data_IF_604723923737
#
_entry.id   IF_604723923737
#
_cell.length_a   1.000
_cell.length_b   1.000
_cell.length_c   1.000
_cell.angle_alpha   90.00
_cell.angle_beta   90.00
_cell.angle_gamma   90.00
#
_symmetry.space_group_name_H-M   'P 1'
#
loop_
_entity.id
_entity.type
_entity.pdbx_description
1 polymer ?
#
# COMPACT_ATOMS: atom_id res chain seq x y z
N UNK A 1 -11.67 10.61 27.87
CA UNK A 1 -11.99 11.17 26.85
C UNK A 1 -12.15 10.81 25.63
N UNK A 2 -13.39 11.41 24.80
CA UNK A 2 -13.39 11.18 23.41
C UNK A 2 -12.71 11.61 22.41
N UNK A 3 -12.39 11.25 21.59
CA UNK A 3 -11.17 12.00 20.97
C UNK A 3 -11.83 12.05 19.34
N UNK A 4 -12.29 12.71 18.65
CA UNK A 4 -12.77 12.64 17.08
C UNK A 4 -12.50 11.98 15.95
N UNK A 5 -10.95 11.21 16.18
CA UNK A 5 -10.46 10.68 15.72
C UNK A 5 -10.18 9.50 16.21
N UNK A 6 -10.40 9.35 17.48
CA UNK A 6 -9.85 8.28 18.46
C UNK A 6 -10.04 6.45 17.80
N UNK A 7 -11.06 6.37 17.34
CA UNK A 7 -11.84 4.87 16.97
C UNK A 7 -10.78 4.79 15.50
N UNK A 8 -10.67 5.38 14.66
CA UNK A 8 -10.45 5.87 13.53
C UNK A 8 -8.42 5.55 13.83
N UNK A 9 -7.69 6.35 14.85
CA UNK A 9 -6.47 6.11 14.91
C UNK A 9 -6.32 4.42 15.56
N UNK A 10 -7.41 3.90 16.50
CA UNK A 10 -7.10 2.85 17.12
C UNK A 10 -7.07 1.92 15.88
N UNK A 11 -8.15 1.93 15.05
CA UNK A 11 -8.33 0.67 14.46
C UNK A 11 -7.35 0.58 13.25
N UNK A 12 -6.93 1.94 13.00
CA UNK A 12 -5.69 1.67 11.97
C UNK A 12 -4.45 0.88 12.58
N UNK A 13 -3.90 1.53 13.80
CA UNK A 13 -3.43 1.09 14.59
C UNK A 13 -2.89 -0.27 15.20
N UNK A 14 -4.18 -1.02 15.52
CA UNK A 14 -4.60 -2.10 16.13
C UNK A 14 -4.14 -3.35 13.99
N UNK A 15 -4.49 -2.59 13.31
CA UNK A 15 -4.45 -3.46 12.21
C UNK A 15 -3.12 -3.18 11.53
N UNK A 16 -2.17 -2.55 11.79
CA UNK A 16 -0.75 -2.42 11.73
C UNK A 16 0.04 -3.26 12.69
N UNK A 17 -0.64 -3.26 13.87
CA UNK A 17 0.49 -3.84 14.78
C UNK A 17 0.26 -5.29 14.23
N UNK A 18 -1.13 -6.01 13.60
CA UNK A 18 -0.93 -7.51 12.92
C UNK A 18 -0.03 -7.69 11.88
N UNK A 19 0.52 -6.65 10.98
CA UNK A 19 0.49 -6.45 10.28
C UNK A 19 2.51 -6.25 10.71
N UNK A 20 2.64 -5.88 11.24
CA UNK A 20 4.29 -6.10 12.41
C UNK A 20 4.25 -7.34 12.65
N UNK A 21 3.80 -8.29 13.16
CA UNK A 21 3.21 -9.59 14.02
C UNK A 21 3.92 -10.37 12.80
N UNK A 22 3.11 -10.23 11.40
CA UNK A 22 3.00 -10.95 10.49
C UNK A 22 4.20 -10.94 9.74
N UNK A 23 4.86 -9.68 9.79
CA UNK A 23 6.59 -9.44 8.77
C UNK A 23 7.30 -10.41 10.52
N UNK A 24 6.90 -10.03 10.93
CA UNK A 24 8.15 -10.52 12.38
C UNK A 24 8.65 -9.92 13.55
N UNK A 25 7.97 -8.76 13.53
CA UNK A 25 7.71 -7.63 14.46
C UNK A 25 7.05 -8.07 15.47
N UNK A 26 7.23 -7.59 16.21
CA UNK A 26 6.65 -8.22 18.43
C UNK A 26 6.64 -6.53 18.23
N UNK A 27 5.20 -6.02 18.08
CA UNK A 27 4.24 -4.59 18.31
C UNK A 27 3.06 -4.98 19.24
N UNK A 28 2.89 -4.22 20.36
CA UNK A 28 1.63 -4.16 21.24
C UNK A 28 1.18 -2.81 21.30
N UNK A 29 0.45 -2.44 20.51
CA UNK A 29 -0.34 -1.43 20.47
C UNK A 29 -0.71 -0.89 22.25
N UNK A 30 -0.26 0.48 22.42
CA UNK A 30 -1.05 0.89 23.93
C UNK A 30 -1.98 1.81 23.74
N UNK A 31 -3.61 1.60 24.17
CA UNK A 31 -4.34 2.71 23.95
C UNK A 31 -4.38 3.51 24.79
N UNK A 32 -4.09 3.29 26.46
CA UNK A 32 -3.66 4.01 26.99
C UNK A 32 -2.78 5.77 26.31
N UNK A 33 -1.84 5.60 25.58
CA UNK A 33 -1.31 6.38 25.04
C UNK A 33 -1.95 7.05 23.95
N UNK A 34 -3.37 7.12 23.62
CA UNK A 34 -4.02 7.63 22.84
C UNK A 34 -3.87 9.53 23.11
N UNK A 35 -4.07 9.94 21.92
CA UNK A 35 -4.00 11.95 21.95
C UNK A 35 -5.14 12.06 20.81
N UNK A 36 -5.25 12.91 20.89
CA UNK A 36 -6.37 14.06 19.68
C UNK A 36 -5.84 13.44 18.24
N UNK A 37 -4.68 13.35 17.66
CA UNK A 37 -3.74 12.70 16.64
C UNK A 37 -2.88 11.38 16.63
N UNK A 38 -3.07 10.85 17.42
CA UNK A 38 -1.58 9.82 17.76
C UNK A 38 -2.04 8.66 19.15
N UNK A 39 -1.50 7.77 18.71
CA UNK A 39 -1.46 6.20 19.75
C UNK A 39 0.55 5.33 19.25
N UNK A 40 0.24 5.46 20.40
CA UNK A 40 1.64 4.35 20.23
C UNK A 40 1.69 3.00 20.13
N UNK A 41 2.78 2.29 19.67
CA UNK A 41 3.14 1.15 20.17
C UNK A 41 4.49 0.47 20.60
N UNK A 42 4.35 0.08 21.57
CA UNK A 42 5.56 -0.48 21.73
C UNK A 42 5.84 -1.58 20.56
N UNK A 43 7.12 -1.86 20.79
CA UNK A 43 7.99 -2.70 19.97
C UNK A 43 9.13 -3.33 20.53
N UNK A 44 9.07 -5.14 20.90
CA UNK A 44 9.91 -5.47 21.36
C UNK A 44 11.12 -6.36 20.32
N UNK A 45 12.14 -7.16 21.11
CA UNK A 45 12.79 -7.80 20.42
C UNK A 45 13.56 -8.64 21.36
N UNK A 46 12.67 -9.92 20.76
CA UNK A 46 12.98 -11.44 21.99
C UNK A 46 12.36 -10.89 23.61
N UNK A 47 12.89 -10.80 24.73
CA UNK A 47 12.30 -10.59 25.69
C UNK A 47 12.35 -8.91 26.07
N UNK A 48 13.59 -8.31 25.55
CA UNK A 48 13.62 -6.35 25.34
C UNK A 48 12.78 -5.78 24.89
N UNK A 49 12.90 -4.84 25.44
CA UNK A 49 12.02 -3.84 24.41
C UNK A 49 12.97 -2.82 24.06
N UNK A 50 12.56 -3.08 22.62
CA UNK A 50 13.76 -1.95 21.44
C UNK A 50 13.08 -0.59 21.61
N UNK A 51 11.87 0.01 22.38
CA UNK A 51 11.28 1.43 22.26
C UNK A 51 9.66 1.35 22.15
N UNK A 52 9.25 2.43 21.69
CA UNK A 52 7.94 2.93 20.86
C UNK A 52 7.97 3.73 19.60
N UNK A 53 7.05 3.17 18.72
CA UNK A 53 6.44 3.93 17.63
C UNK A 53 5.52 5.08 17.90
N UNK A 54 4.84 5.96 17.44
CA UNK A 54 4.06 7.06 17.36
C UNK A 54 3.42 6.98 16.07
N UNK A 55 1.76 6.52 16.39
CA UNK A 55 1.31 6.50 14.63
C UNK A 55 0.56 8.20 14.65
N UNK A 56 0.89 8.84 13.85
CA UNK A 56 0.16 9.95 13.56
C UNK A 56 -1.07 9.98 12.82
N UNK A 57 -2.11 10.03 12.95
CA UNK A 57 -2.98 10.99 12.11
C UNK A 57 -3.33 12.10 11.42
N UNK A 58 -3.17 12.57 10.34
CA UNK A 58 -2.57 13.85 9.73
C UNK A 58 -4.41 14.29 8.90
N UNK A 59 -5.15 15.15 10.14
CA UNK A 59 -6.93 15.63 9.78
C UNK A 59 -6.88 15.85 8.82
N UNK A 60 -5.65 16.72 7.99
CA UNK A 60 -6.07 17.69 6.66
C UNK A 60 -5.69 17.01 5.24
N UNK A 61 -4.97 15.71 5.52
CA UNK A 61 -4.86 15.22 4.50
C UNK A 61 -5.19 13.88 4.48
N UNK A 62 -6.25 13.38 5.43
CA UNK A 62 -7.06 11.88 6.01
C UNK A 62 -5.81 10.86 5.39
N UNK A 63 -4.46 11.18 6.71
CA UNK A 63 -3.75 10.02 6.03
C UNK A 63 -2.84 9.60 7.36
N UNK A 64 -1.92 9.01 7.60
CA UNK A 64 -1.24 8.36 8.44
C UNK A 64 0.33 8.68 8.48
N UNK A 65 0.89 8.60 9.64
CA UNK A 65 2.28 8.50 9.06
C UNK A 65 3.06 8.23 10.55
N UNK A 66 4.09 7.54 10.57
CA UNK A 66 5.03 7.32 12.22
C UNK A 66 6.33 8.08 12.37
N UNK A 67 6.42 8.04 13.42
CA UNK A 67 7.98 8.70 14.15
C UNK A 67 8.37 7.44 14.98
N UNK A 68 9.59 7.36 15.36
CA UNK A 68 10.55 6.36 15.85
C UNK A 68 11.36 7.19 16.68
N UNK A 69 11.32 8.12 17.32
CA UNK A 69 12.23 8.86 18.04
C UNK A 69 12.41 8.32 19.72
N UNK A 70 11.55 7.55 19.99
CA UNK A 70 11.43 6.72 21.26
C UNK A 70 11.85 4.84 21.31
N UNK A 71 12.25 4.71 19.57
CA UNK A 71 13.09 3.34 19.23
C UNK A 71 14.66 3.78 19.43
N UNK A 72 15.11 2.78 20.08
CA UNK A 72 16.51 2.64 20.59
C UNK A 72 17.32 2.34 19.29
N UNK A 73 17.13 1.27 18.37
CA UNK A 73 17.41 1.26 16.70
C UNK A 73 16.92 2.14 15.81
N UNK A 74 17.90 2.61 14.96
CA UNK A 74 17.48 3.09 13.28
C UNK A 74 17.41 2.13 12.86
N UNK A 75 18.01 1.01 12.50
CA UNK A 75 17.79 -0.17 11.75
C UNK A 75 16.17 -0.40 11.39
N UNK A 76 16.32 -0.64 12.91
CA UNK A 76 14.67 -1.26 13.46
C UNK A 76 13.51 0.11 12.84
N UNK A 77 14.09 0.99 13.14
CA UNK A 77 12.63 2.11 12.64
C UNK A 77 12.48 1.61 11.47
N UNK A 78 13.75 1.91 10.21
CA UNK A 78 13.52 1.80 9.02
C UNK A 78 12.81 0.95 8.33
N UNK A 79 13.11 -0.32 8.73
CA UNK A 79 12.51 -1.74 8.89
C UNK A 79 11.23 -1.74 8.52
N UNK A 80 10.55 -1.31 9.85
CA UNK A 80 9.25 -1.08 10.30
C UNK A 80 8.73 0.14 9.65
N UNK A 81 9.84 1.30 8.79
CA UNK A 81 9.04 2.13 8.29
C UNK A 81 8.83 2.11 6.86
N UNK A 82 9.94 0.70 6.42
CA UNK A 82 9.45 0.38 5.14
C UNK A 82 7.97 -0.65 5.13
N UNK A 83 7.50 -1.25 6.40
CA UNK A 83 6.31 -2.24 6.32
C UNK A 83 4.86 -1.10 6.37
N UNK A 84 5.12 -0.10 7.02
CA UNK A 84 4.20 1.22 6.80
C UNK A 84 4.09 1.58 5.93
N UNK A 85 4.73 1.62 4.94
CA UNK A 85 4.87 2.34 3.46
C UNK A 85 4.29 1.67 2.57
N UNK A 86 4.45 0.12 2.76
CA UNK A 86 4.18 -1.08 2.19
C UNK A 86 2.11 -1.44 2.25
N UNK A 87 1.96 -1.41 4.13
CA UNK A 87 0.56 -1.48 4.38
C UNK A 87 -0.22 -0.30 4.11
N UNK A 88 0.42 0.75 3.59
CA UNK A 88 -0.38 2.51 3.19
C UNK A 88 -0.84 2.05 1.88
N UNK A 89 0.34 1.22 0.98
CA UNK A 89 -0.10 1.50 -0.33
C UNK A 89 -1.11 0.24 -0.50
N UNK A 90 -1.11 -0.60 0.64
CA UNK A 90 -2.06 -1.74 -0.12
C UNK A 90 -3.22 -1.15 0.80
N UNK A 91 -3.59 -0.99 1.88
CA UNK A 91 -4.92 -0.44 2.71
C UNK A 91 -5.59 1.04 1.75
N UNK A 92 -4.21 1.97 1.23
CA UNK A 92 -5.02 3.06 0.05
C UNK A 92 -4.89 2.52 -1.03
N UNK A 93 -5.12 1.34 -1.76
CA UNK A 93 -5.21 1.06 -2.70
C UNK A 93 -6.53 0.71 -3.20
N UNK A 94 -7.11 1.74 -4.51
CA UNK A 94 -8.53 1.31 -4.68
C UNK A 94 -8.68 -0.35 -4.83
N UNK A 95 -7.47 -1.43 -5.07
CA UNK A 95 -7.93 -2.24 -5.29
C UNK A 95 -7.52 -3.84 -4.55
N UNK A 96 -7.94 -3.54 -3.37
CA UNK A 96 -7.70 -4.58 -1.81
C UNK A 96 -8.77 -4.84 -2.40
N UNK A 97 -9.39 -6.36 -1.87
CA UNK A 97 -10.27 -6.81 -1.92
C UNK A 97 -11.37 -6.89 -2.29
N UNK A 98 -10.97 -6.41 -4.00
CA UNK A 98 -11.60 -6.61 -5.38
C UNK A 98 -11.95 -7.71 -5.77
N UNK A 99 -10.93 -8.80 -5.77
CA UNK A 99 -10.76 -9.83 -6.73
C UNK A 99 -9.29 -9.42 -7.32
N UNK A 100 -9.83 -10.21 -8.78
CA UNK A 100 -9.28 -10.12 -10.18
C UNK A 100 -9.15 -8.69 -10.72
N UNK A 101 -8.63 -7.95 -10.69
CA UNK A 101 -8.39 -6.30 -11.99
C UNK A 101 -7.22 -6.67 -12.74
N UNK A 102 -7.48 -5.85 -13.75
CA UNK A 102 -6.64 -5.90 -14.84
C UNK A 102 -6.78 -4.45 -15.33
N UNK A 103 -5.56 -4.19 -14.84
CA UNK A 103 -5.81 -2.18 -15.89
C UNK A 103 -5.16 -2.47 -17.07
N UNK A 104 -5.64 -2.31 -18.22
CA UNK A 104 -5.39 -1.79 -19.58
C UNK A 104 -4.89 -0.79 -19.99
N UNK A 105 -3.87 -0.65 -20.22
CA UNK A 105 -3.36 0.72 -21.68
C UNK A 105 -2.93 0.58 -23.33
N UNK A 106 -3.11 1.56 -23.85
CA UNK A 106 -2.89 1.13 -25.27
C UNK A 106 -1.79 2.46 -25.72
N UNK A 107 -0.95 2.04 -26.35
CA UNK A 107 0.18 3.01 -26.44
C UNK A 107 0.44 3.43 -28.29
N UNK A 108 0.37 4.26 -28.88
CA UNK A 108 0.90 4.73 -30.30
C UNK A 108 1.75 5.71 -30.39
N UNK A 109 3.25 5.25 -31.55
CA UNK A 109 4.43 5.90 -31.04
C UNK A 109 4.73 5.71 -32.46
N UNK A 110 5.52 6.65 -33.19
CA UNK A 110 6.28 6.31 -34.65
C UNK A 110 5.49 5.06 -35.59
N UNK A 111 4.61 5.51 -35.60
CA UNK A 111 3.54 4.13 -36.32
C UNK A 111 3.32 3.05 -35.78
N UNK A 112 3.61 2.95 -34.37
CA UNK A 112 3.95 1.42 -33.81
C UNK A 112 2.79 1.59 -32.44
N UNK A 113 1.65 0.78 -32.52
CA UNK A 113 0.90 0.94 -31.98
C UNK A 113 0.32 -0.90 -30.47
N UNK A 114 0.91 -0.47 -29.25
CA UNK A 114 1.72 -0.97 -28.52
C UNK A 114 0.17 -1.46 -27.43
N UNK A 115 0.56 -2.57 -26.81
CA UNK A 115 -0.44 -2.60 -25.77
C UNK A 115 0.26 -3.04 -24.43
N UNK A 116 -0.19 -2.84 -23.53
CA UNK A 116 0.01 -3.43 -22.11
C UNK A 116 -0.96 -3.34 -21.10
N UNK A 117 -1.22 -4.60 -20.17
CA UNK A 117 -2.08 -4.94 -19.16
C UNK A 117 -1.31 -5.63 -17.48
N UNK A 118 -1.55 -5.23 -16.72
CA UNK A 118 -1.34 -5.31 -15.42
C UNK A 118 -2.60 -5.69 -14.65
N UNK A 119 -1.81 -7.47 -14.54
CA UNK A 119 -3.23 -8.12 -13.40
C UNK A 119 -2.46 -8.12 -12.09
N UNK A 120 -3.47 -7.96 -11.08
CA UNK A 120 -3.80 -7.91 -9.69
C UNK A 120 -4.72 -8.88 -9.15
N UNK A 121 -4.64 -9.53 -7.77
CA UNK A 121 -5.41 -10.04 -7.39
C UNK A 121 -5.09 -9.21 -5.89
N UNK A 122 -6.03 -9.16 -5.16
CA UNK A 122 -6.11 -8.32 -4.10
C UNK A 122 -5.26 -7.33 -4.05
N UNK A 123 -5.27 -6.14 -5.36
CA UNK A 123 -3.46 -5.36 -5.25
C UNK A 123 -2.16 -6.05 -5.56
N UNK A 124 -1.91 -7.03 -5.05
CA UNK A 124 -0.95 -7.55 -5.29
C UNK A 124 -0.92 -8.13 -7.18
N UNK A 125 0.60 -7.56 -7.69
CA UNK A 125 0.56 -8.07 -9.47
C UNK A 125 1.02 -9.24 -9.27
N UNK A 126 0.36 -10.29 -10.16
CA UNK A 126 0.32 -11.47 -10.69
C UNK A 126 1.19 -12.03 -11.82
N UNK A 127 0.89 -10.64 -12.88
CA UNK A 127 1.13 -10.88 -14.13
C UNK A 127 1.18 -9.81 -14.85
N UNK A 128 2.56 -9.39 -16.07
CA UNK A 128 2.12 -8.03 -16.87
C UNK A 128 2.10 -8.81 -18.08
N UNK A 129 1.90 -8.33 -19.06
CA UNK A 129 1.43 -8.64 -20.44
C UNK A 129 1.57 -6.65 -21.09
N UNK A 130 2.68 -6.96 -21.93
CA UNK A 130 2.73 -6.35 -23.43
C UNK A 130 3.02 -6.91 -24.69
N UNK A 131 2.98 -5.64 -25.36
CA UNK A 131 3.08 -6.21 -27.15
C UNK A 131 3.06 -5.38 -27.68
N UNK A 132 2.72 -5.75 -29.35
CA UNK A 132 2.74 -4.55 -30.53
C UNK A 132 1.62 -5.41 -30.63
N UNK A 133 0.80 -4.07 -31.22
CA UNK A 133 -0.89 -4.86 -31.86
C UNK A 133 -0.50 -5.20 -33.53
N UNK A 134 -0.65 -5.39 -34.63
CA UNK A 134 -0.35 -6.65 -35.57
C UNK A 134 -0.81 -4.95 -36.68
N UNK A 135 -0.07 -4.43 -37.39
CA UNK A 135 -0.48 -3.14 -38.12
C UNK A 135 -1.99 -3.09 -39.00
N UNK A 136 -2.04 -4.30 -39.35
CA UNK A 136 -3.80 -5.07 -40.01
C UNK A 136 -4.87 -4.85 -39.41
N UNK A 137 -4.35 -4.51 -38.03
CA UNK A 137 -5.65 -4.63 -36.90
C UNK A 137 -5.53 -3.94 -36.03
N UNK A 138 -4.94 -2.53 -36.68
CA UNK A 138 -4.91 -1.33 -35.73
C UNK A 138 -5.78 -0.23 -36.46
N UNK A 139 -6.42 -0.54 -37.91
CA UNK A 139 -7.04 -0.28 -38.74
C UNK A 139 -6.82 1.57 -37.84
N UNK A 140 -6.12 2.49 -37.79
CA UNK A 140 -6.36 3.87 -37.77
C UNK A 140 -6.53 4.18 -36.38
N UNK A 141 -6.97 3.45 -35.49
CA UNK A 141 -7.85 3.59 -34.20
C UNK A 141 -6.60 3.34 -33.16
N UNK A 142 -4.99 3.32 -33.74
CA UNK A 142 -3.93 3.35 -32.88
C UNK A 142 -3.81 3.02 -31.52
N UNK A 143 -3.90 3.81 -30.13
CA UNK A 143 -3.98 4.05 -29.10
C UNK A 143 -5.59 2.89 -28.27
N UNK A 144 -6.78 3.14 -29.01
CA UNK A 144 -7.55 2.26 -28.93
C UNK A 144 -7.21 0.57 -28.90
N UNK A 145 -6.94 0.61 -30.22
CA UNK A 145 -6.30 -1.09 -30.77
C UNK A 145 -5.64 -1.84 -29.97
N UNK A 146 -4.64 -0.55 -29.14
CA UNK A 146 -3.85 -1.08 -27.76
C UNK A 146 -4.43 -1.38 -26.86
N UNK A 147 -5.37 -0.56 -26.33
CA UNK A 147 -6.40 -1.09 -25.15
C UNK A 147 -7.06 -2.19 -25.45
N UNK A 148 -7.99 -2.34 -26.48
CA UNK A 148 -8.90 -3.30 -26.92
C UNK A 148 -7.67 -5.12 -27.00
N UNK A 149 -6.69 -4.99 -27.35
CA UNK A 149 -5.30 -6.11 -27.36
C UNK A 149 -4.92 -6.41 -26.40
N UNK A 150 -4.93 -5.13 -25.24
CA UNK A 150 -4.82 -5.31 -23.89
C UNK A 150 -6.00 -6.55 -22.91
N UNK A 151 -7.32 -6.21 -23.25
CA UNK A 151 -7.55 -6.80 -23.05
C UNK A 151 -8.12 -8.11 -23.69
N UNK A 152 -7.74 -8.35 -24.52
CA UNK A 152 -8.10 -9.59 -25.18
C UNK A 152 -6.89 -10.50 -24.83
N UNK A 153 -5.87 -9.56 -24.35
CA UNK A 153 -4.48 -10.82 -23.66
C UNK A 153 -4.79 -10.84 -22.56
N UNK A 154 -5.20 -10.08 -21.78
CA UNK A 154 -5.61 -10.41 -20.27
C UNK A 154 -6.63 -11.71 -19.68
#
# INVERSE_FOLDING_TARGET
MDYKYGDKIITFATCFEEELIKKGINGELLPDTLREYSVKILITKGIDTAGKIIIYYKSRKDSFSIRGHELNNEFLFRKIENIFFEYLSLTGSPYKNKGIEIDVDGSYRDGITGYGAVIRKDGEVIKELSGIVPVDEVYGSYQIAGEIEAVKKA
#
